data_IF_089470266855
#
_entry.id   IF_089470266855
#
_cell.length_a   1.000
_cell.length_b   1.000
_cell.length_c   1.000
_cell.angle_alpha   90.00
_cell.angle_beta   90.00
_cell.angle_gamma   90.00
#
_symmetry.space_group_name_H-M   'P 1'
#
loop_
_entity.id
_entity.type
_entity.pdbx_description
1 polymer ?
#
# COMPACT_ATOMS: atom_id res chain seq x y z
N UNK A 1 13.22 4.28 -40.07
CA UNK A 1 13.31 4.75 -38.42
C UNK A 1 12.00 5.81 -37.57
N UNK A 2 10.72 5.94 -38.38
CA UNK A 2 9.23 6.30 -37.72
C UNK A 2 8.66 4.80 -36.85
N UNK A 3 8.33 3.85 -37.76
CA UNK A 3 7.66 2.76 -37.35
C UNK A 3 8.36 2.22 -36.38
N UNK A 4 9.33 1.80 -36.09
CA UNK A 4 9.53 1.16 -34.83
C UNK A 4 9.33 2.41 -33.36
N UNK A 5 9.05 3.48 -33.67
CA UNK A 5 8.72 4.44 -33.01
C UNK A 5 7.29 4.40 -32.58
N UNK A 6 6.66 4.47 -33.40
CA UNK A 6 5.13 4.62 -33.38
C UNK A 6 4.72 2.77 -33.02
N UNK A 7 5.37 1.76 -33.09
CA UNK A 7 4.71 0.55 -32.67
C UNK A 7 5.13 0.40 -30.95
N UNK A 8 6.60 0.84 -30.60
CA UNK A 8 6.95 1.26 -29.31
C UNK A 8 5.67 2.25 -28.58
N UNK A 9 5.09 3.19 -28.84
CA UNK A 9 3.94 4.17 -28.79
C UNK A 9 2.84 3.52 -28.77
N UNK A 10 2.59 2.55 -29.51
CA UNK A 10 1.07 2.05 -29.56
C UNK A 10 0.94 0.95 -28.53
N UNK A 11 1.87 0.18 -28.41
CA UNK A 11 2.45 -0.51 -26.58
C UNK A 11 2.18 0.17 -25.49
N UNK A 12 2.79 0.67 -25.31
CA UNK A 12 2.93 2.04 -24.24
C UNK A 12 1.46 2.43 -23.85
N UNK A 13 0.90 3.16 -25.32
CA UNK A 13 -0.38 3.55 -24.82
C UNK A 13 -1.20 2.58 -24.09
N UNK A 14 -1.16 1.08 -24.58
CA UNK A 14 -2.41 0.34 -24.19
C UNK A 14 -1.90 -0.85 -22.96
N UNK A 15 -0.91 -0.39 -22.78
CA UNK A 15 -0.45 -0.31 -21.08
C UNK A 15 -0.88 0.65 -20.21
N UNK A 16 -0.38 1.87 -20.58
CA UNK A 16 -0.80 2.92 -20.27
C UNK A 16 -2.15 3.26 -19.83
N UNK A 17 -3.17 2.37 -20.02
CA UNK A 17 -4.67 3.13 -19.77
C UNK A 17 -4.80 3.87 -18.40
N UNK A 18 -5.15 5.29 -18.18
CA UNK A 18 -5.12 5.91 -17.22
C UNK A 18 -6.38 5.83 -16.83
N UNK A 19 -6.48 5.18 -15.36
CA UNK A 19 -7.51 4.97 -14.74
C UNK A 19 -8.44 6.23 -14.37
N UNK A 20 -10.17 6.38 -14.94
CA UNK A 20 -10.76 7.05 -15.12
C UNK A 20 -11.29 7.12 -13.44
N UNK A 21 -10.33 7.52 -12.95
CA UNK A 21 -10.85 8.66 -11.25
C UNK A 21 -11.42 9.61 -11.02
N UNK A 22 -12.71 9.28 -9.93
CA UNK A 22 -13.73 10.34 -9.77
C UNK A 22 -13.08 10.89 -8.62
N UNK A 23 -13.79 12.03 -8.15
CA UNK A 23 -13.24 13.06 -6.95
C UNK A 23 -14.52 12.37 -6.16
N UNK A 24 -14.23 11.51 -5.14
CA UNK A 24 -14.81 11.01 -3.66
C UNK A 24 -14.98 9.35 -4.13
N UNK A 25 -14.08 8.68 -5.52
CA UNK A 25 -13.93 7.41 -5.28
C UNK A 25 -12.93 7.11 -4.28
N UNK A 26 -13.01 5.62 -3.60
CA UNK A 26 -12.07 5.02 -2.90
C UNK A 26 -11.18 4.42 -3.18
N UNK A 27 -9.77 4.52 -2.61
CA UNK A 27 -9.24 4.28 -3.92
C UNK A 27 -7.61 3.98 -2.30
N UNK A 28 -6.76 3.03 -2.54
CA UNK A 28 -5.70 2.49 -2.17
C UNK A 28 -4.66 3.78 -2.59
N UNK A 29 -3.24 3.87 -1.89
CA UNK A 29 -2.41 4.67 -1.65
C UNK A 29 -1.44 3.84 -1.57
N UNK A 30 0.06 3.91 -2.70
CA UNK A 30 1.01 2.99 -2.56
C UNK A 30 1.67 3.54 -1.34
N UNK A 31 2.19 2.67 -0.56
CA UNK A 31 3.45 2.74 0.12
C UNK A 31 4.97 2.94 0.00
N UNK A 32 5.17 2.66 -0.98
CA UNK A 32 6.83 2.66 -1.49
C UNK A 32 7.34 3.84 -0.85
N UNK A 33 6.67 5.17 -1.05
CA UNK A 33 7.78 6.29 -0.23
C UNK A 33 7.19 6.81 0.59
N UNK A 34 6.79 6.01 2.19
CA UNK A 34 6.37 6.01 3.22
C UNK A 34 7.37 5.23 4.06
N UNK A 35 8.61 6.11 4.53
CA UNK A 35 9.47 5.49 5.19
C UNK A 35 9.19 5.21 6.81
N UNK A 36 8.58 5.77 6.74
CA UNK A 36 8.30 5.85 8.76
C UNK A 36 6.92 4.93 9.10
N UNK A 37 6.58 3.82 8.07
CA UNK A 37 5.82 2.61 8.63
C UNK A 37 6.27 1.57 9.93
N UNK A 38 5.84 1.57 10.60
CA UNK A 38 6.09 0.74 11.59
C UNK A 38 6.31 -1.05 10.78
N UNK A 39 7.45 -1.45 11.42
CA UNK A 39 7.55 -2.90 10.78
C UNK A 39 8.45 -3.06 10.05
N UNK A 40 9.09 -4.42 10.01
CA UNK A 40 9.49 -5.09 8.65
C UNK A 40 9.49 -4.56 7.31
N UNK A 41 10.28 -4.03 6.92
CA UNK A 41 10.18 -4.14 5.22
C UNK A 41 9.43 -4.97 4.09
N UNK A 42 10.01 -5.98 4.64
CA UNK A 42 9.26 -7.60 3.56
C UNK A 42 7.68 -8.07 4.38
N UNK A 43 7.23 -7.60 5.19
CA UNK A 43 5.74 -7.73 6.22
C UNK A 43 5.35 -6.62 5.62
N UNK A 44 5.33 -5.43 5.34
CA UNK A 44 4.36 -3.81 4.67
C UNK A 44 3.74 -4.27 3.44
N UNK A 45 2.38 -3.84 4.17
CA UNK A 45 1.74 -3.93 2.54
C UNK A 45 2.26 -2.84 1.66
N UNK A 46 2.25 -2.83 0.37
CA UNK A 46 2.37 -2.19 -0.58
C UNK A 46 1.68 -1.64 -0.89
N UNK A 47 0.34 -1.67 -0.36
CA UNK A 47 -1.10 -0.25 -0.81
C UNK A 47 -1.33 -0.66 0.93
N UNK A 48 -2.04 0.84 1.20
CA UNK A 48 -2.55 0.85 2.31
C UNK A 48 -3.85 1.98 2.07
N UNK A 49 -4.83 1.62 3.32
CA UNK A 49 -6.21 2.44 2.90
C UNK A 49 -6.70 2.31 2.17
N UNK A 50 -8.54 2.64 2.53
CA UNK A 50 -9.64 2.83 1.77
C UNK A 50 -9.60 4.89 1.79
N UNK A 51 -8.84 5.77 0.89
CA UNK A 51 -9.35 6.71 1.19
C UNK A 51 -9.89 7.57 0.08
N UNK A 52 -10.36 8.51 0.39
CA UNK A 52 -11.26 9.71 -0.58
C UNK A 52 -10.51 10.17 -1.53
N UNK A 53 -10.32 10.23 -2.76
CA UNK A 53 -10.39 11.55 -3.56
C UNK A 53 -10.85 12.73 -3.60
N UNK A 54 -10.27 13.80 -3.24
CA UNK A 54 -10.39 15.35 -2.51
C UNK A 54 -10.78 15.75 -3.59
N UNK A 55 -10.11 15.74 -4.37
CA UNK A 55 -9.45 16.61 -6.09
C UNK A 55 -8.57 15.82 -6.92
N UNK A 56 -8.68 16.92 -7.88
CA UNK A 56 -7.61 16.49 -9.12
C UNK A 56 -6.84 17.70 -9.02
N UNK A 57 -5.81 17.52 -9.02
CA UNK A 57 -4.39 18.45 -8.88
C UNK A 57 -3.77 18.47 -10.52
N UNK A 58 -4.06 19.31 -11.62
CA UNK A 58 -3.40 18.55 -13.10
C UNK A 58 -3.77 17.45 -13.34
N UNK A 59 -3.51 16.99 -14.55
CA UNK A 59 -4.38 16.08 -15.45
C UNK A 59 -3.61 15.11 -14.80
N UNK A 60 -2.74 14.54 -14.05
CA UNK A 60 -2.18 13.16 -13.63
C UNK A 60 -1.93 13.01 -12.16
N UNK A 61 -2.41 13.72 -11.18
CA UNK A 61 -2.57 14.09 -10.12
C UNK A 61 -3.43 14.18 -9.07
N UNK A 62 -3.78 13.65 -8.20
CA UNK A 62 -4.81 13.36 -7.11
C UNK A 62 -4.55 13.55 -5.75
N UNK A 63 -5.46 14.63 -5.35
CA UNK A 63 -5.26 14.69 -3.39
C UNK A 63 -6.09 13.94 -3.02
N UNK A 64 -5.32 13.57 -1.86
CA UNK A 64 -6.29 12.23 -1.24
C UNK A 64 -6.51 12.51 0.40
N UNK A 65 -7.71 12.37 0.53
CA UNK A 65 -7.85 12.60 1.98
C UNK A 65 -6.91 11.03 2.97
N UNK A 66 -6.13 11.09 3.34
CA UNK A 66 -5.20 10.32 4.19
C UNK A 66 -5.65 10.61 6.19
N UNK A 67 -5.98 9.53 6.52
CA UNK A 67 -6.24 9.64 7.94
C UNK A 67 -5.19 8.79 8.94
N UNK A 68 -5.11 8.53 10.44
CA UNK A 68 -4.71 8.05 10.99
C UNK A 68 -3.16 8.25 10.90
N UNK A 69 -2.02 7.28 10.85
CA UNK A 69 -0.46 7.58 11.18
C UNK A 69 0.41 8.61 9.76
N UNK A 70 -0.74 8.54 8.41
CA UNK A 70 -0.21 8.72 7.29
C UNK A 70 -1.11 10.00 7.35
N UNK A 71 -1.72 11.42 8.31
CA UNK A 71 -2.21 12.41 8.29
C UNK A 71 -1.02 13.59 7.92
N UNK A 72 -0.27 12.98 8.41
CA UNK A 72 1.16 14.35 8.01
C UNK A 72 2.24 13.80 7.12
N UNK A 73 1.81 12.59 6.05
CA UNK A 73 2.58 12.59 4.89
C UNK A 73 1.68 13.63 3.72
N UNK A 74 2.50 13.85 2.59
CA UNK A 74 1.87 14.40 1.24
C UNK A 74 0.75 13.98 1.39
N UNK A 75 -0.16 14.89 0.81
CA UNK A 75 -1.46 14.07 0.56
C UNK A 75 -1.91 13.78 -1.27
N UNK A 76 -0.78 14.37 -2.25
CA UNK A 76 -0.83 14.22 -3.17
C UNK A 76 -0.02 13.47 -3.53
N UNK A 77 -0.82 12.34 -4.76
CA UNK A 77 0.05 11.55 -5.77
C UNK A 77 -0.50 11.70 -7.04
N UNK A 78 0.49 10.85 -7.44
CA UNK A 78 0.45 10.65 -9.17
C UNK A 78 -0.73 9.66 -9.28
N UNK A 79 -0.97 8.99 -10.49
CA UNK A 79 -2.15 8.26 -10.73
C UNK A 79 -1.22 6.74 -10.64
N UNK A 80 0.21 6.81 -10.69
CA UNK A 80 0.76 5.59 -10.68
C UNK A 80 1.05 4.83 -9.13
N UNK A 81 0.80 5.71 -8.12
CA UNK A 81 0.97 6.06 -6.54
C UNK A 81 -0.62 5.40 -6.16
N UNK A 82 -1.62 5.30 -7.09
CA UNK A 82 -3.00 4.92 -6.25
C UNK A 82 -3.96 3.78 -7.23
N UNK A 83 -4.07 3.09 -6.71
CA UNK A 83 -5.04 2.25 -7.12
C UNK A 83 -6.55 2.12 -6.49
N UNK A 84 -7.56 1.88 -8.03
CA UNK A 84 -8.83 1.90 -7.61
C UNK A 84 -9.22 0.64 -6.27
N UNK A 85 -10.00 1.57 -4.90
CA UNK A 85 -10.61 0.26 -4.52
C UNK A 85 -11.91 -0.43 -4.85
N UNK A 86 -11.04 -2.06 -4.85
CA UNK A 86 -12.54 -3.08 -4.89
C UNK A 86 -13.00 -3.69 -3.98
N UNK A 87 -14.05 -3.26 -3.62
CA UNK A 87 -14.35 -4.52 -2.69
C UNK A 87 -14.43 -5.54 -2.83
N UNK A 88 -14.32 -6.76 -1.24
CA UNK A 88 -14.62 -8.28 -1.60
C UNK A 88 -15.96 -8.32 -1.88
N UNK A 89 -15.94 -9.58 -3.37
CA UNK A 89 -17.13 -9.88 -3.35
C UNK A 89 -17.55 -10.76 -2.54
N UNK A 90 -18.63 -10.69 -2.06
CA UNK A 90 -19.25 -11.85 -0.74
C UNK A 90 -20.16 -12.73 -2.08
N UNK A 91 -20.30 -12.66 -2.78
CA UNK A 91 -20.95 -14.18 -3.59
C UNK A 91 -19.50 -14.78 -3.58
N UNK A 92 -18.70 -14.26 -4.88
CA UNK A 92 -17.83 -15.21 -4.95
C UNK A 92 -16.61 -15.88 -4.02
N UNK A 93 -17.22 -15.17 -2.73
CA UNK A 93 -15.84 -15.39 -1.94
C UNK A 93 -16.84 -15.35 -0.39
N UNK A 94 -17.66 -15.86 -0.38
CA UNK A 94 -18.50 -16.02 1.28
C UNK A 94 -17.60 -16.23 2.15
N UNK A 95 -16.48 -17.55 2.34
CA UNK A 95 -15.69 -17.39 3.27
C UNK A 95 -14.74 -16.34 3.49
N UNK A 96 -14.60 -15.30 2.93
CA UNK A 96 -13.43 -14.01 3.08
C UNK A 96 -14.22 -13.47 3.96
N UNK A 97 -14.39 -13.65 5.48
CA UNK A 97 -14.82 -12.96 6.99
C UNK A 97 -13.42 -12.66 7.44
N UNK A 98 -13.21 -11.90 7.67
CA UNK A 98 -11.75 -11.11 8.44
C UNK A 98 -12.52 -11.74 10.21
N UNK A 99 -11.67 -12.76 9.90
CA UNK A 99 -10.91 -12.94 10.96
C UNK A 99 -10.25 -12.70 12.10
N UNK A 100 -10.61 -11.94 13.34
CA UNK A 100 -9.86 -11.56 14.28
C UNK A 100 -8.39 -12.50 14.40
N UNK A 101 -7.14 -11.73 14.14
CA UNK A 101 -6.10 -12.28 14.56
C UNK A 101 -5.99 -12.21 15.90
N UNK A 102 -6.29 -13.60 16.46
CA UNK A 102 -6.00 -14.38 17.48
C UNK A 102 -4.34 -14.33 17.52
N UNK A 103 -3.51 -13.22 18.51
CA UNK A 103 -2.22 -13.32 19.26
C UNK A 103 -1.96 -15.09 19.85
N UNK A 104 -1.45 -15.89 19.48
CA UNK A 104 -1.26 -16.61 20.44
C UNK A 104 -0.19 -16.13 21.35
N UNK A 105 -0.56 -17.07 23.01
CA UNK A 105 -0.32 -15.88 24.08
C UNK A 105 1.41 -16.19 23.70
N UNK A 106 1.94 -15.22 24.15
CA UNK A 106 3.05 -15.25 24.19
C UNK A 106 4.23 -15.93 25.16
N UNK A 107 4.77 -17.09 25.29
CA UNK A 107 4.72 -17.79 26.68
C UNK A 107 5.94 -17.00 26.90
N UNK A 108 6.11 -16.41 28.01
CA UNK A 108 6.71 -15.53 28.75
C UNK A 108 7.83 -16.41 28.95
N UNK A 109 8.93 -16.58 27.78
CA UNK A 109 10.43 -17.00 27.82
C UNK A 109 10.92 -15.95 29.61
N UNK A 110 10.80 -17.27 30.49
CA UNK A 110 11.79 -16.56 31.62
C UNK A 110 13.44 -15.91 30.98
N UNK A 111 13.13 -14.54 31.66
CA UNK A 111 14.53 -13.71 30.83
C UNK A 111 15.50 -14.82 31.63
N UNK A 112 16.22 -15.53 30.80
CA UNK A 112 17.56 -16.31 30.66
C UNK A 112 18.53 -15.48 31.18
N UNK A 113 18.91 -15.81 32.77
CA UNK A 113 19.63 -14.69 33.35
C UNK A 113 20.80 -15.35 33.34
N UNK A 114 21.88 -14.56 32.45
CA UNK A 114 23.35 -15.78 32.09
C UNK A 114 24.19 -15.66 33.39
N UNK A 115 24.41 -17.15 34.13
CA UNK A 115 24.62 -16.53 35.05
C UNK A 115 26.41 -17.18 35.32
N UNK A 116 26.75 -17.68 33.91
CA UNK A 116 28.18 -17.38 33.84
C UNK A 116 29.14 -17.21 32.61
N UNK A 117 30.39 -16.23 32.69
CA UNK A 117 30.93 -16.27 31.78
C UNK A 117 32.46 -16.89 31.76
N UNK A 118 32.91 -17.84 31.47
CA UNK A 118 34.46 -18.61 31.40
C UNK A 118 34.87 -18.05 30.50
N UNK A 119 36.48 -17.37 30.90
CA UNK A 119 37.02 -16.53 30.00
C UNK A 119 38.06 -17.99 30.19
N UNK A 120 38.26 -18.52 29.22
CA UNK A 120 39.90 -19.18 29.08
C UNK A 120 40.68 -18.23 28.08
N UNK A 121 42.16 -18.74 29.39
CA UNK A 121 43.10 -18.31 29.53
C UNK A 121 44.30 -18.95 28.46
#
# INVERSE_FOLDING_TARGET
MNEAFECAKQEWEKSCKVPDFKVQNLVLVSTMNFNNSKGPKKLKAFFVGTFFIVALHGTNTFKVKLSGELEKKHSIFPVSLIKPYQPADKELFPLRNPTPLTVPPVEQSEDKRIKKVIKER
#
